data_IF_526076861532
#
_entry.id   IF_526076861532
#
_cell.length_a   1.000
_cell.length_b   1.000
_cell.length_c   1.000
_cell.angle_alpha   90.00
_cell.angle_beta   90.00
_cell.angle_gamma   90.00
#
_symmetry.space_group_name_H-M   'P 1'
#
loop_
_entity.id
_entity.type
_entity.pdbx_description
1 polymer ?
#
# COMPACT_ATOMS: atom_id res chain seq x y z
N UNK A 1 7.35 9.90 37.25
CA UNK A 1 6.21 9.49 36.44
C UNK A 1 6.78 8.49 34.86
N UNK A 2 6.31 7.08 34.20
CA UNK A 2 7.13 6.56 33.57
C UNK A 2 5.94 6.78 32.52
N UNK A 3 7.64 6.94 31.65
CA UNK A 3 7.15 7.63 29.86
C UNK A 3 6.07 6.85 29.21
N UNK A 4 6.15 5.35 29.41
CA UNK A 4 4.69 4.26 29.54
C UNK A 4 3.58 4.94 29.73
N UNK A 5 3.64 5.63 30.30
CA UNK A 5 2.12 5.98 31.16
C UNK A 5 1.98 7.24 30.65
N UNK A 6 2.84 7.98 30.46
CA UNK A 6 2.11 9.53 29.47
C UNK A 6 1.91 8.65 28.23
N UNK A 7 2.74 8.10 27.34
CA UNK A 7 2.23 7.75 26.17
C UNK A 7 0.61 7.21 26.29
N UNK A 8 0.89 6.00 27.17
CA UNK A 8 -0.68 5.01 26.83
C UNK A 8 -1.79 6.15 27.49
N UNK A 9 -1.63 7.68 28.07
CA UNK A 9 -3.02 8.89 28.33
C UNK A 9 -2.94 9.38 27.15
N UNK A 10 -1.69 9.36 26.51
CA UNK A 10 -1.85 10.04 25.09
C UNK A 10 -2.52 9.25 23.99
N UNK A 11 -3.10 8.43 23.87
CA UNK A 11 -3.39 6.98 22.96
C UNK A 11 -4.52 6.60 23.50
N UNK A 12 -5.08 7.05 25.06
CA UNK A 12 -6.37 6.23 25.62
C UNK A 12 -7.40 6.61 24.82
N UNK A 13 -7.48 8.32 24.14
CA UNK A 13 -8.61 9.01 23.50
C UNK A 13 -9.09 8.21 21.93
N UNK A 14 -7.96 7.55 21.50
CA UNK A 14 -8.04 6.97 20.24
C UNK A 14 -8.56 5.38 20.27
N UNK A 15 -8.11 4.96 21.60
CA UNK A 15 -8.26 3.33 21.58
C UNK A 15 -9.86 2.91 21.51
N UNK A 16 -10.01 2.83 20.22
CA UNK A 16 -11.79 2.46 19.73
C UNK A 16 -11.69 0.73 20.67
N UNK A 17 -13.11 0.76 20.87
CA UNK A 17 -13.21 -0.83 22.09
C UNK A 17 -12.99 -1.60 20.57
N UNK A 18 -12.19 -2.75 20.78
CA UNK A 18 -12.24 -4.13 20.05
C UNK A 18 -11.70 -5.28 20.92
N UNK A 19 -12.68 -6.88 20.76
CA UNK A 19 -12.13 -7.92 21.20
C UNK A 19 -11.17 -8.29 20.90
N UNK A 20 -10.10 -7.60 20.18
CA UNK A 20 -8.82 -8.42 20.27
C UNK A 20 -7.98 -7.71 20.91
N UNK A 21 -7.12 -8.60 21.56
CA UNK A 21 -5.84 -8.20 22.48
C UNK A 21 -5.03 -6.79 22.52
N UNK A 22 -4.18 -6.96 23.37
CA UNK A 22 -3.65 -5.58 23.45
C UNK A 22 -2.47 -5.70 22.26
N UNK A 23 -1.48 -7.10 22.28
CA UNK A 23 -1.19 -7.16 20.95
C UNK A 23 -1.52 -7.52 19.77
N UNK A 24 -2.00 -8.33 19.60
CA UNK A 24 -2.65 -8.30 18.10
C UNK A 24 -2.95 -6.99 17.69
N UNK A 25 -3.71 -5.51 18.51
CA UNK A 25 -3.92 -5.13 17.78
C UNK A 25 -3.13 -3.71 17.45
N UNK A 26 -1.55 -4.28 18.44
CA UNK A 26 -0.12 -3.54 17.93
C UNK A 26 0.30 -3.64 16.80
N UNK A 27 0.31 -5.88 16.55
CA UNK A 27 0.79 -6.63 15.30
C UNK A 27 -0.14 -5.55 14.32
N UNK A 28 -1.45 -6.00 14.36
CA UNK A 28 -2.52 -5.67 12.79
C UNK A 28 -2.21 -4.04 12.54
N UNK A 29 -2.14 -3.23 13.39
CA UNK A 29 -1.56 -1.75 13.45
C UNK A 29 -0.88 -1.62 12.08
N UNK A 30 0.19 -2.44 13.22
CA UNK A 30 1.75 -2.06 12.41
C UNK A 30 2.09 -2.58 11.17
N UNK A 31 1.66 -3.54 10.60
CA UNK A 31 1.41 -3.80 9.57
C UNK A 31 1.04 -3.15 8.56
N UNK A 32 -0.82 -3.10 9.07
CA UNK A 32 -1.40 -2.44 8.33
C UNK A 32 -1.17 -0.58 7.67
N UNK A 33 0.36 0.19 8.96
CA UNK A 33 0.63 0.89 8.69
C UNK A 33 1.81 0.90 7.44
N UNK A 34 2.40 0.12 7.54
CA UNK A 34 3.73 -0.29 6.54
C UNK A 34 2.42 -0.60 4.88
N UNK A 35 1.70 -1.61 5.22
CA UNK A 35 1.09 -1.36 3.74
C UNK A 35 0.60 0.09 3.25
N UNK A 36 -0.10 0.50 4.28
CA UNK A 36 -0.37 2.03 3.77
C UNK A 36 0.84 2.80 3.57
N UNK A 37 1.77 3.20 3.84
CA UNK A 37 3.01 3.85 3.38
C UNK A 37 3.46 3.32 1.84
N UNK A 38 3.53 2.36 1.73
CA UNK A 38 3.63 1.42 0.54
C UNK A 38 2.91 2.07 -0.36
N UNK A 39 1.50 1.66 -0.83
CA UNK A 39 0.20 2.14 -1.17
C UNK A 39 0.45 3.68 -1.03
N UNK A 40 0.93 4.77 -0.65
CA UNK A 40 0.81 6.36 -1.19
C UNK A 40 2.35 5.75 -1.77
N UNK A 41 3.56 5.56 -1.66
CA UNK A 41 4.27 5.28 -2.45
C UNK A 41 4.22 4.76 -3.68
N UNK A 42 3.65 3.67 -4.19
CA UNK A 42 2.98 3.71 -5.27
C UNK A 42 2.36 4.41 -6.14
N UNK A 43 1.43 4.49 -5.09
CA UNK A 43 -0.07 5.65 -5.80
C UNK A 43 1.00 6.88 -6.33
N UNK A 44 2.22 7.44 -5.59
CA UNK A 44 2.86 8.73 -6.17
C UNK A 44 4.01 7.80 -7.60
N UNK A 45 4.20 7.17 -7.42
CA UNK A 45 4.96 6.50 -8.70
C UNK A 45 4.32 6.39 -9.99
N UNK A 46 3.17 5.24 -9.46
CA UNK A 46 2.21 5.35 -10.64
C UNK A 46 1.87 6.36 -10.82
N UNK A 47 1.63 7.94 -10.69
CA UNK A 47 0.90 8.97 -11.34
C UNK A 47 2.64 10.04 -11.86
N UNK A 48 3.40 9.57 -11.09
CA UNK A 48 4.80 10.02 -11.20
C UNK A 48 4.81 9.81 -13.02
N UNK A 49 5.04 8.39 -13.09
CA UNK A 49 5.04 7.61 -14.74
C UNK A 49 3.76 7.99 -15.48
N UNK A 50 2.72 8.51 -15.02
CA UNK A 50 1.56 8.89 -15.81
C UNK A 50 1.71 9.66 -16.16
N UNK A 51 2.42 10.92 -15.52
CA UNK A 51 2.72 12.09 -15.67
C UNK A 51 3.63 12.40 -17.13
N UNK A 52 4.46 11.63 -16.70
CA UNK A 52 6.01 11.44 -17.54
C UNK A 52 5.86 10.63 -18.85
N UNK A 53 5.28 9.48 -18.92
CA UNK A 53 5.00 8.49 -19.95
C UNK A 53 4.81 9.60 -21.45
N UNK A 54 5.58 8.99 -22.38
CA UNK A 54 5.66 9.66 -23.75
C UNK A 54 5.57 8.04 -24.90
N UNK A 55 5.40 8.69 -26.26
CA UNK A 55 5.56 7.70 -27.54
C UNK A 55 4.15 7.01 -27.68
N UNK A 56 4.59 6.10 -28.56
CA UNK A 56 3.01 5.54 -29.82
C UNK A 56 2.22 5.20 -28.90
N UNK A 57 2.52 4.77 -28.05
CA UNK A 57 1.39 4.09 -27.04
C UNK A 57 0.76 5.02 -25.87
N UNK A 58 0.85 6.70 -25.95
CA UNK A 58 0.76 7.39 -24.74
C UNK A 58 -0.12 7.29 -24.36
N UNK A 59 -1.26 7.35 -24.98
CA UNK A 59 -2.43 7.25 -24.58
C UNK A 59 -3.04 6.17 -23.80
N UNK A 60 -2.62 4.78 -24.53
CA UNK A 60 -2.92 3.90 -23.69
C UNK A 60 -2.76 3.29 -22.27
N UNK A 61 -1.15 4.25 -22.34
CA UNK A 61 -0.43 4.06 -20.83
C UNK A 61 -0.28 5.17 -20.19
N UNK A 62 -1.30 6.20 -20.44
CA UNK A 62 -1.81 7.31 -19.69
C UNK A 62 -2.69 6.89 -19.15
N UNK A 63 -4.36 6.19 -19.53
CA UNK A 63 -5.10 5.82 -19.04
C UNK A 63 -5.11 5.09 -18.46
N UNK A 64 -4.24 4.22 -18.55
CA UNK A 64 -4.00 2.28 -17.46
C UNK A 64 -3.46 3.41 -16.27
N UNK A 65 -2.29 3.73 -16.49
CA UNK A 65 -1.63 4.08 -15.11
C UNK A 65 -2.61 5.34 -14.41
N UNK A 66 -3.46 5.82 -15.20
CA UNK A 66 -4.23 6.87 -14.17
C UNK A 66 -5.43 6.30 -13.00
N UNK A 67 -5.96 4.82 -14.26
CA UNK A 67 -6.92 3.96 -13.42
C UNK A 67 -6.35 3.33 -12.04
N UNK A 68 -4.92 2.84 -12.97
CA UNK A 68 -4.09 2.01 -11.35
C UNK A 68 -4.11 2.89 -9.77
N UNK A 69 -3.89 4.46 -10.67
CA UNK A 69 -3.24 5.17 -9.35
C UNK A 69 -4.90 5.54 -8.78
N UNK A 70 -5.88 5.37 -9.46
CA UNK A 70 -6.83 5.70 -9.01
C UNK A 70 -7.33 4.43 -7.76
N UNK A 71 -7.34 3.08 -8.16
CA UNK A 71 -7.27 1.95 -7.65
C UNK A 71 -6.50 2.06 -6.54
N UNK A 72 -4.89 2.17 -6.42
CA UNK A 72 -4.60 2.51 -5.17
C UNK A 72 -4.23 3.30 -4.08
N UNK A 73 -5.03 4.60 -4.58
CA UNK A 73 -5.73 5.44 -3.69
C UNK A 73 -6.88 5.30 -3.06
N UNK A 74 -7.74 4.84 -3.73
CA UNK A 74 -9.16 4.31 -2.83
C UNK A 74 -8.89 3.01 -1.77
N UNK A 75 -7.31 2.25 -2.30
CA UNK A 75 -7.39 1.23 -0.58
C UNK A 75 -6.91 1.84 0.71
N UNK A 76 -6.08 3.42 0.19
CA UNK A 76 -5.53 4.08 1.55
C UNK A 76 -6.29 4.38 2.32
N UNK A 77 -7.62 4.83 2.20
CA UNK A 77 -8.67 4.77 3.28
C UNK A 77 -9.12 3.78 4.38
N UNK A 78 -9.44 2.65 3.28
CA UNK A 78 -9.76 1.56 4.33
C UNK A 78 -8.67 1.37 4.75
N UNK A 79 -7.71 1.05 4.48
CA UNK A 79 -6.04 0.85 4.82
C UNK A 79 -6.27 1.02 6.75
N UNK A 80 -6.42 2.21 6.53
CA UNK A 80 -5.86 3.92 7.80
C UNK A 80 -7.14 3.56 8.39
N UNK A 81 -8.01 3.18 8.02
CA UNK A 81 -9.95 2.91 8.87
C UNK A 81 -9.72 1.82 9.41
N UNK A 82 -9.10 0.87 8.98
CA UNK A 82 -8.88 -0.79 9.50
C UNK A 82 -8.27 -0.47 10.64
N UNK A 83 -7.01 0.09 10.61
CA UNK A 83 -6.08 0.29 11.60
C UNK A 83 -6.93 0.88 12.63
N UNK A 84 -7.56 2.07 12.73
CA UNK A 84 -8.19 3.32 13.57
C UNK A 84 -9.94 1.98 14.10
N UNK A 85 -10.52 1.02 13.19
CA UNK A 85 -11.29 0.38 13.78
C UNK A 85 -11.45 -0.72 14.72
N UNK A 86 -9.84 -1.32 14.74
CA UNK A 86 -9.33 -2.16 15.92
C UNK A 86 -8.48 -1.46 17.30
N UNK A 87 -8.86 -0.48 16.99
CA UNK A 87 -8.34 0.76 18.30
C UNK A 87 -6.51 0.81 17.85
N UNK A 88 -5.79 0.85 16.81
CA UNK A 88 -4.75 1.29 16.47
C UNK A 88 -4.54 2.98 16.04
N UNK A 89 -3.51 3.15 15.90
CA UNK A 89 -3.06 4.47 14.94
C UNK A 89 -2.26 4.15 13.86
N UNK A 90 -2.36 5.24 12.77
CA UNK A 90 -2.04 5.11 11.34
C UNK A 90 -1.08 6.08 11.01
N UNK A 91 -0.76 6.89 9.51
CA UNK A 91 0.09 7.27 9.29
C UNK A 91 -0.57 9.01 9.74
N UNK A 92 0.69 9.93 9.74
CA UNK A 92 0.03 11.22 10.12
C UNK A 92 0.38 12.15 9.24
N UNK A 93 2.06 11.79 8.45
CA UNK A 93 2.42 12.87 7.50
C UNK A 93 3.28 12.27 6.34
N UNK A 94 3.91 13.03 5.58
CA UNK A 94 4.72 12.71 4.20
C UNK A 94 5.90 11.85 4.77
N UNK A 95 6.54 12.63 5.86
CA UNK A 95 7.98 12.23 6.17
C UNK A 95 7.55 10.65 7.06
N UNK A 96 6.13 10.43 7.40
CA UNK A 96 6.26 9.20 8.14
C UNK A 96 5.90 8.05 7.70
N UNK A 97 5.24 8.37 5.91
CA UNK A 97 5.20 7.33 4.89
C UNK A 97 6.47 7.18 4.40
N UNK A 98 7.95 8.03 4.11
CA UNK A 98 9.18 7.74 3.63
C UNK A 98 9.88 6.74 4.84
N UNK A 99 9.40 7.26 6.13
CA UNK A 99 10.08 6.61 7.28
C UNK A 99 9.73 4.56 7.22
N UNK A 100 8.52 4.48 6.94
CA UNK A 100 7.93 2.88 6.67
C UNK A 100 7.43 2.56 5.14
N UNK A 101 7.62 3.04 3.97
CA UNK A 101 7.56 2.70 2.82
C UNK A 101 8.74 1.95 2.58
N UNK A 102 8.47 0.63 1.80
CA UNK A 102 9.23 -0.46 1.71
C UNK A 102 9.80 -0.16 0.13
N UNK A 103 8.45 0.31 -0.78
CA UNK A 103 8.80 0.32 -2.37
C UNK A 103 10.01 1.31 -2.44
N UNK A 104 11.14 1.46 -3.45
CA UNK A 104 11.66 2.48 -3.91
C UNK A 104 10.98 3.45 -4.57
N UNK A 105 11.95 4.84 -4.09
CA UNK A 105 10.87 6.06 -5.12
C UNK A 105 11.84 5.98 -6.40
N UNK A 106 11.41 6.76 -7.44
CA UNK A 106 12.53 6.99 -8.89
C UNK A 106 12.22 8.31 -8.57
N UNK A 107 13.06 9.01 -8.92
CA UNK A 107 13.01 10.48 -9.15
C UNK A 107 14.41 10.84 -10.29
N UNK A 108 14.59 9.35 -11.37
CA UNK A 108 15.08 9.72 -12.57
C UNK A 108 14.57 10.73 -13.42
N UNK A 109 15.19 12.01 -14.33
CA UNK A 109 14.83 12.89 -14.71
C UNK A 109 13.84 12.54 -16.12
N UNK A 110 14.07 11.35 -16.28
CA UNK A 110 13.93 10.30 -18.06
C UNK A 110 13.58 8.86 -17.33
N UNK A 111 12.83 8.11 -17.31
CA UNK A 111 12.38 6.64 -17.75
C UNK A 111 11.88 6.06 -19.09
N UNK A 112 12.10 5.21 -19.77
CA UNK A 112 11.34 4.82 -20.83
C UNK A 112 9.97 4.20 -20.41
N UNK A 113 8.99 4.21 -21.52
CA UNK A 113 7.47 3.68 -21.05
C UNK A 113 7.93 2.38 -20.88
N UNK A 114 8.39 1.39 -21.61
CA UNK A 114 8.42 -0.21 -21.21
C UNK A 114 9.39 -0.19 -19.90
N UNK A 115 10.39 0.42 -19.63
CA UNK A 115 10.89 0.68 -17.89
C UNK A 115 10.06 0.86 -16.96
N UNK A 116 8.95 2.51 -17.37
CA UNK A 116 8.38 2.17 -15.96
C UNK A 116 7.11 1.33 -16.26
N UNK A 117 6.01 1.25 -16.96
CA UNK A 117 5.48 -0.27 -16.62
C UNK A 117 6.41 -1.66 -16.35
N UNK A 118 7.86 -1.90 -16.18
CA UNK A 118 8.64 -2.96 -16.14
C UNK A 118 8.37 -2.83 -14.34
N UNK A 119 8.97 -1.37 -14.05
CA UNK A 119 9.62 -1.26 -12.79
C UNK A 119 8.19 -1.39 -11.54
N UNK A 120 6.95 -0.85 -12.47
CA UNK A 120 5.41 -0.85 -11.79
C UNK A 120 4.99 -2.21 -11.38
N UNK A 121 5.09 -2.90 -12.46
CA UNK A 121 5.16 -4.55 -12.34
C UNK A 121 5.73 -5.30 -11.01
N UNK A 122 6.83 -4.85 -11.03
CA UNK A 122 8.05 -5.15 -9.88
C UNK A 122 7.33 -5.28 -8.80
N UNK A 123 7.48 -3.55 -8.67
CA UNK A 123 6.35 -2.89 -7.42
C UNK A 123 5.34 -3.62 -6.93
N UNK A 124 4.33 -3.47 -7.96
CA UNK A 124 2.78 -4.41 -7.55
C UNK A 124 3.27 -5.93 -7.38
N UNK A 125 4.15 -6.86 -7.26
CA UNK A 125 4.56 -8.05 -7.64
C UNK A 125 4.97 -8.00 -6.00
N UNK A 126 6.12 -6.83 -5.33
CA UNK A 126 6.73 -6.90 -4.43
C UNK A 126 5.51 -6.61 -3.39
N UNK A 127 4.52 -5.32 -3.41
CA UNK A 127 4.02 -5.41 -2.71
C UNK A 127 2.86 -6.60 -2.38
N UNK A 128 2.32 -7.58 -3.42
CA UNK A 128 1.74 -8.85 -3.21
C UNK A 128 2.12 -9.47 -1.92
N UNK A 129 3.42 -9.32 -2.10
CA UNK A 129 4.67 -10.00 -0.88
C UNK A 129 4.34 -9.46 0.38
N UNK A 130 4.29 -7.88 0.14
CA UNK A 130 4.00 -8.05 1.67
C UNK A 130 2.52 -7.99 2.21
N UNK A 131 1.48 -7.74 1.08
CA UNK A 131 0.29 -8.06 1.54
C UNK A 131 0.35 -9.36 2.22
N UNK A 132 0.50 -10.60 1.52
CA UNK A 132 0.54 -11.86 1.92
C UNK A 132 1.36 -12.00 3.25
N UNK A 133 2.39 -11.51 3.57
CA UNK A 133 3.20 -10.96 5.07
C UNK A 133 1.87 -10.10 5.60
N UNK A 134 1.26 -9.38 5.79
CA UNK A 134 0.27 -8.57 6.73
C UNK A 134 -0.73 -9.45 6.99
N UNK A 135 -1.26 -10.30 5.72
CA UNK A 135 -2.29 -11.44 5.93
C UNK A 135 -1.77 -12.57 6.83
N UNK A 136 -1.05 -12.91 6.56
CA UNK A 136 -0.27 -13.93 7.54
C UNK A 136 -0.06 -13.33 9.46
N UNK A 137 0.15 -11.88 9.48
CA UNK A 137 -0.02 -11.47 11.14
C UNK A 137 -1.47 -11.61 11.20
N UNK A 138 -2.30 -11.04 10.37
CA UNK A 138 -3.78 -10.65 10.94
C UNK A 138 -4.34 -12.29 11.57
N UNK A 139 -4.28 -13.18 10.05
CA UNK A 139 -4.33 -14.76 10.44
C UNK A 139 -3.93 -15.32 11.76
N UNK A 140 -2.82 -15.11 12.34
CA UNK A 140 -2.21 -15.54 13.61
C UNK A 140 -2.94 -15.09 14.70
N UNK A 141 -3.88 -13.50 14.49
CA UNK A 141 -4.34 -12.89 15.63
C UNK A 141 -5.55 -12.98 15.49
N UNK A 142 -6.10 -14.23 14.45
CA UNK A 142 -7.66 -14.30 14.36
C UNK A 142 -8.86 -13.22 13.80
N UNK A 143 -7.83 -12.03 13.00
CA UNK A 143 -8.26 -10.83 12.38
C UNK A 143 -8.77 -11.76 11.06
N UNK A 144 -10.23 -12.12 11.09
CA UNK A 144 -11.11 -12.36 9.97
C UNK A 144 -11.39 -11.06 8.68
N UNK A 145 -11.34 -9.88 9.58
CA UNK A 145 -12.43 -8.97 8.56
C UNK A 145 -10.82 -8.44 8.47
N UNK A 146 -9.54 -7.92 9.01
CA UNK A 146 -8.36 -7.82 8.37
C UNK A 146 -7.83 -8.28 6.81
N UNK A 147 -7.60 -9.73 7.34
CA UNK A 147 -7.75 -11.47 6.46
C UNK A 147 -8.74 -10.69 4.72
N UNK A 148 -9.62 -11.13 5.11
CA UNK A 148 -10.76 -10.52 4.08
C UNK A 148 -10.60 -9.35 3.34
N UNK A 149 -10.05 -8.23 3.73
CA UNK A 149 -9.81 -6.67 2.82
C UNK A 149 -8.06 -7.38 2.58
N UNK A 150 -7.35 -7.80 2.60
CA UNK A 150 -6.02 -7.82 2.19
C UNK A 150 -6.26 -9.74 1.42
N UNK A 151 -6.76 -10.31 1.49
CA UNK A 151 -7.37 -10.76 0.11
C UNK A 151 -8.16 -10.29 -1.38
N UNK A 152 -8.82 -9.29 -0.70
CA UNK A 152 -9.17 -8.68 -2.68
C UNK A 152 -7.74 -7.57 -2.97
N UNK A 153 -6.88 -6.88 -2.12
CA UNK A 153 -6.01 -5.92 -2.31
C UNK A 153 -4.73 -6.76 -3.13
N UNK A 154 -4.71 -8.25 -2.67
CA UNK A 154 -3.93 -8.90 -3.07
C UNK A 154 -3.88 -9.06 -4.34
N UNK A 155 -5.31 -9.50 -5.00
CA UNK A 155 -6.04 -9.70 -6.05
C UNK A 155 -6.24 -8.33 -7.02
N UNK A 156 -6.10 -7.19 -6.34
CA UNK A 156 -5.93 -6.55 -7.54
C UNK A 156 -4.64 -5.81 -7.53
N UNK A 157 -3.82 -6.00 -6.63
CA UNK A 157 -2.12 -5.79 -7.15
C UNK A 157 -1.64 -6.69 -7.95
N UNK A 158 -2.21 -8.10 -8.26
CA UNK A 158 -1.45 -9.37 -9.10
C UNK A 158 -2.33 -8.73 -10.40
N UNK A 159 -3.75 -8.09 -10.24
CA UNK A 159 -4.56 -7.71 -11.59
C UNK A 159 -3.63 -6.90 -12.43
N UNK A 160 -3.15 -5.94 -11.53
CA UNK A 160 -2.13 -4.45 -12.07
C UNK A 160 -0.83 -4.88 -12.60
N UNK A 161 0.12 -5.99 -11.73
CA UNK A 161 0.83 -7.00 -13.08
C UNK A 161 0.61 -7.23 -13.75
N UNK A 162 -0.28 -7.76 -13.86
CA UNK A 162 -0.42 -8.49 -15.22
C UNK A 162 -1.13 -8.18 -16.10
N UNK A 163 -1.76 -6.86 -16.29
CA UNK A 163 -1.91 -5.55 -17.03
C UNK A 163 -0.90 -5.06 -17.58
N UNK A 164 0.30 -4.19 -16.62
CA UNK A 164 1.27 -3.97 -16.92
C UNK A 164 2.58 -4.67 -17.58
N UNK A 165 2.52 -6.13 -17.23
CA UNK A 165 3.35 -7.22 -17.82
C UNK A 165 2.75 -7.58 -19.04
N UNK A 166 1.53 -7.79 -19.45
CA UNK A 166 0.85 -7.70 -20.88
C UNK A 166 1.44 -6.57 -21.85
N UNK A 167 1.22 -5.66 -20.98
CA UNK A 167 1.55 -4.14 -21.82
C UNK A 167 3.19 -4.03 -22.17
N UNK A 168 3.62 -4.94 -21.77
CA UNK A 168 5.27 -4.59 -22.31
C UNK A 168 5.74 -6.21 -22.96
N UNK A 169 5.20 -6.81 -23.32
CA UNK A 169 5.04 -7.80 -24.60
C UNK A 169 5.28 -7.53 -25.94
N UNK A 170 6.52 -7.74 -26.34
CA UNK A 170 7.18 -7.47 -27.61
C UNK A 170 5.90 -7.95 -28.31
N UNK A 171 5.60 -7.89 -29.76
CA UNK A 171 4.89 -8.33 -30.80
C UNK A 171 5.80 -9.63 -31.13
N UNK A 172 5.44 -10.51 -31.69
CA UNK A 172 6.01 -11.62 -32.04
C UNK A 172 5.76 -11.75 -33.56
#
# INVERSE_FOLDING_TARGET
MNDLSLQTRMTAPLRTPSDLGAQARLDIAAALTALLADMFALYLKTKNFHWHVSGPHFRDYHLMLDEQGDEIFATTDAIAERARKIGGTTLRSIGHIQRLQRLLDNDADYVTPEDMLAELADDNRRLTGFLRAAHAVCESHNDVASTSLIENWIDEAERRTWFLYESTRAER
#
